data_IF_711810697775
#
_entry.id   IF_711810697775
#
_cell.length_a   1.000
_cell.length_b   1.000
_cell.length_c   1.000
_cell.angle_alpha   90.00
_cell.angle_beta   90.00
_cell.angle_gamma   90.00
#
_symmetry.space_group_name_H-M   'P 1'
#
loop_
_entity.id
_entity.type
_entity.pdbx_description
1 polymer ?
#
# COMPACT_ATOMS: atom_id res chain seq x y z
N UNK A 1 13.08 12.00 -12.50
CA UNK A 1 12.92 11.27 -10.73
C UNK A 1 13.10 12.99 -9.52
N UNK A 2 12.01 12.38 -8.93
CA UNK A 2 11.55 13.70 -7.70
C UNK A 2 12.67 14.59 -7.20
N UNK A 3 13.62 14.12 -6.99
CA UNK A 3 15.04 14.99 -6.90
C UNK A 3 15.48 15.86 -7.41
N UNK A 4 15.09 15.90 -8.79
CA UNK A 4 15.31 16.76 -10.11
C UNK A 4 13.98 17.90 -9.98
N UNK A 5 13.14 17.57 -9.80
CA UNK A 5 12.00 18.05 -10.01
C UNK A 5 12.12 19.29 -8.78
N UNK A 6 12.45 18.49 -7.54
CA UNK A 6 12.56 19.39 -6.62
C UNK A 6 13.31 20.84 -6.32
N UNK A 7 14.47 20.13 -6.92
CA UNK A 7 15.84 21.17 -7.05
C UNK A 7 15.37 21.99 -7.75
N UNK A 8 14.68 21.94 -9.26
CA UNK A 8 14.51 22.87 -10.22
C UNK A 8 13.26 24.15 -9.65
N UNK A 9 12.65 23.46 -8.34
CA UNK A 9 11.35 24.73 -7.51
C UNK A 9 12.53 24.93 -6.38
N UNK A 10 13.88 25.10 -6.53
CA UNK A 10 14.90 25.56 -4.69
C UNK A 10 13.92 25.34 -3.95
N UNK A 11 13.32 23.49 -4.15
CA UNK A 11 12.47 23.32 -2.38
C UNK A 11 13.85 21.94 -1.95
N UNK A 12 14.48 22.26 -0.87
CA UNK A 12 15.38 21.76 -0.10
C UNK A 12 14.69 20.66 0.75
N UNK A 13 14.87 19.19 0.20
CA UNK A 13 14.32 18.19 1.31
C UNK A 13 13.40 17.52 0.57
N UNK A 14 14.02 16.45 -0.44
CA UNK A 14 13.10 15.28 -0.59
C UNK A 14 12.41 14.56 0.50
N UNK A 15 11.81 14.30 0.74
CA UNK A 15 11.18 13.50 1.42
C UNK A 15 11.56 12.01 0.87
N UNK A 16 12.55 11.02 2.36
CA UNK A 16 12.63 9.95 2.00
C UNK A 16 11.76 8.48 2.89
N UNK A 17 11.25 7.87 2.07
CA UNK A 17 10.68 7.36 2.83
C UNK A 17 11.70 5.64 3.30
N UNK A 18 11.84 4.92 4.36
CA UNK A 18 11.97 3.91 4.88
C UNK A 18 10.93 2.53 4.59
N UNK A 19 10.92 1.80 3.62
CA UNK A 19 9.99 0.76 3.72
C UNK A 19 10.68 -0.57 3.43
N UNK A 20 10.50 -1.35 4.58
CA UNK A 20 10.87 -2.38 4.49
C UNK A 20 12.70 -1.91 4.68
N UNK A 21 13.52 -2.80 4.24
CA UNK A 21 15.32 -2.61 3.69
C UNK A 21 15.34 -1.53 2.53
N UNK A 22 14.04 -1.13 1.45
CA UNK A 22 14.05 -0.07 0.66
C UNK A 22 14.13 1.68 1.21
N UNK A 23 15.08 2.56 0.75
CA UNK A 23 14.87 3.72 0.27
C UNK A 23 14.05 4.11 -1.05
N UNK A 24 12.63 4.84 -0.54
CA UNK A 24 12.18 5.98 -1.60
C UNK A 24 12.55 6.88 -1.73
N UNK A 25 12.85 7.93 -2.57
CA UNK A 25 12.96 8.91 -2.16
C UNK A 25 11.94 9.71 -3.17
N UNK A 26 11.23 10.64 -2.53
CA UNK A 26 10.03 11.28 -3.43
C UNK A 26 8.78 10.52 -3.01
N UNK A 27 7.55 11.10 -3.12
CA UNK A 27 6.00 10.49 -3.29
C UNK A 27 5.91 9.59 -4.49
N UNK A 28 6.81 8.47 -4.93
CA UNK A 28 6.49 7.27 -5.89
C UNK A 28 5.24 6.53 -5.61
N UNK A 29 4.14 6.82 -5.58
CA UNK A 29 3.12 5.85 -4.94
C UNK A 29 3.29 4.73 -5.88
N UNK A 30 3.52 4.11 -6.61
CA UNK A 30 3.77 3.18 -7.49
C UNK A 30 4.43 2.35 -6.94
N UNK A 31 5.70 3.04 -7.11
CA UNK A 31 6.89 1.98 -6.18
C UNK A 31 6.85 1.74 -4.65
N UNK A 32 5.85 2.86 -3.82
CA UNK A 32 5.72 2.30 -2.21
C UNK A 32 4.48 1.07 -2.45
N UNK A 33 3.46 1.32 -3.10
CA UNK A 33 2.43 0.31 -3.59
C UNK A 33 3.04 -1.13 -3.73
N UNK A 34 3.96 -1.21 -4.20
CA UNK A 34 4.52 -2.41 -4.66
C UNK A 34 5.71 -3.01 -3.64
N UNK A 35 6.14 -2.01 -2.80
CA UNK A 35 6.41 -2.97 -1.72
C UNK A 35 6.06 -3.16 -0.59
N UNK A 36 4.86 -2.64 -0.13
CA UNK A 36 4.11 -2.66 0.93
C UNK A 36 3.66 -4.73 0.61
N UNK A 37 3.80 -5.00 1.82
CA UNK A 37 3.44 -6.29 2.08
C UNK A 37 1.69 -6.65 2.06
N UNK A 38 0.79 -5.49 2.03
CA UNK A 38 -0.63 -6.14 2.01
C UNK A 38 -0.94 -5.08 0.99
N UNK A 39 -2.04 -5.51 0.45
CA UNK A 39 -3.37 -4.77 -0.35
C UNK A 39 -4.76 -4.26 0.81
N UNK A 40 -5.25 -3.36 0.69
CA UNK A 40 -6.30 -2.92 1.16
C UNK A 40 -7.09 -2.65 -0.02
N UNK A 41 -8.08 -3.40 0.72
CA UNK A 41 -9.45 -3.93 -0.07
C UNK A 41 -10.89 -3.22 1.01
N UNK A 42 -12.21 -3.04 0.32
CA UNK A 42 -13.21 -3.08 0.86
C UNK A 42 -14.00 -4.54 1.36
N UNK A 43 -14.34 -4.39 2.07
CA UNK A 43 -15.71 -5.87 2.17
C UNK A 43 -17.24 -5.53 1.47
N UNK A 44 -17.28 -6.19 0.82
CA UNK A 44 -18.25 -6.40 -0.33
C UNK A 44 -19.48 -6.51 0.42
N UNK A 45 -19.87 -6.00 1.87
CA UNK A 45 -21.36 -6.17 2.63
C UNK A 45 -21.12 -4.91 3.08
N UNK A 46 -20.02 -4.68 4.27
CA UNK A 46 -20.37 -3.19 4.83
C UNK A 46 -19.33 -1.92 4.37
N UNK A 47 -18.58 -2.24 3.50
CA UNK A 47 -17.88 -1.48 2.94
C UNK A 47 -16.48 -0.92 3.15
N UNK A 48 -16.47 -1.49 4.72
CA UNK A 48 -15.01 -2.21 5.54
C UNK A 48 -14.28 -1.84 5.05
N UNK A 49 -13.04 -1.07 5.24
CA UNK A 49 -11.29 -1.18 4.41
C UNK A 49 -10.78 -1.79 5.30
N UNK A 50 -10.48 -3.02 4.55
CA UNK A 50 -9.23 -3.63 5.54
C UNK A 50 -8.01 -3.85 4.48
N UNK A 51 -6.85 -4.20 5.39
CA UNK A 51 -5.59 -4.58 4.78
C UNK A 51 -5.30 -6.51 4.40
N UNK A 52 -4.91 -6.84 3.67
CA UNK A 52 -5.15 -7.92 3.18
C UNK A 52 -3.42 -8.17 2.80
N UNK A 53 -3.18 -9.85 3.71
CA UNK A 53 -1.77 -9.77 2.88
C UNK A 53 -1.35 -10.08 1.36
N UNK A 54 -0.45 -9.95 0.75
CA UNK A 54 0.15 -9.83 -0.44
C UNK A 54 0.95 -11.10 -1.12
N UNK A 55 0.46 -11.89 -2.29
CA UNK A 55 1.07 -12.82 -2.52
C UNK A 55 0.75 -14.60 -1.92
N UNK A 56 -0.24 -14.53 -0.72
CA UNK A 56 -0.78 -15.41 -0.25
C UNK A 56 -1.74 -16.36 -0.76
N UNK A 57 -2.18 -16.23 -2.42
CA UNK A 57 -3.33 -17.08 -3.10
C UNK A 57 -4.59 -16.78 -2.33
N UNK A 58 -4.74 -18.23 -2.82
CA UNK A 58 -6.69 -18.17 -2.30
C UNK A 58 -6.42 -18.18 -0.73
N UNK A 59 -7.54 -17.07 0.11
CA UNK A 59 -7.03 -16.77 1.30
C UNK A 59 -8.69 -16.89 1.46
N UNK A 60 -9.11 -17.46 2.88
CA UNK A 60 -10.29 -17.03 3.71
C UNK A 60 -9.95 -15.79 4.20
N UNK A 61 -11.00 -14.65 4.17
CA UNK A 61 -10.77 -13.47 4.81
C UNK A 61 -12.10 -13.11 5.71
N UNK A 62 -12.08 -13.19 7.21
CA UNK A 62 -13.11 -12.66 7.93
C UNK A 62 -12.68 -11.14 7.43
N UNK A 63 -14.04 -10.02 7.06
CA UNK A 63 -14.23 -8.87 7.57
C UNK A 63 -14.48 -8.66 9.09
N UNK A 64 -13.53 -7.95 10.24
CA UNK A 64 -13.74 -7.62 11.36
C UNK A 64 -14.90 -6.91 11.52
N UNK A 65 -15.81 -5.80 10.99
CA UNK A 65 -16.86 -5.06 11.08
C UNK A 65 -18.11 -5.81 10.83
N UNK A 66 -18.23 -6.94 10.29
CA UNK A 66 -19.79 -7.60 9.96
C UNK A 66 -19.08 -9.30 9.55
N UNK A 67 -18.22 -9.24 10.32
CA UNK A 67 -18.23 -10.97 10.11
C UNK A 67 -18.31 -12.09 9.03
N UNK A 68 -18.37 -11.04 7.88
CA UNK A 68 -18.83 -11.89 6.16
C UNK A 68 -17.37 -12.73 6.15
N UNK A 69 -17.46 -13.96 5.92
CA UNK A 69 -16.28 -14.61 5.20
C UNK A 69 -16.52 -14.91 3.32
N UNK A 70 -15.20 -14.30 3.39
CA UNK A 70 -15.09 -14.87 1.42
C UNK A 70 -13.87 -15.17 1.02
N UNK A 71 -13.82 -15.70 0.13
CA UNK A 71 -12.04 -16.56 -0.88
C UNK A 71 -11.84 -15.23 -1.59
N UNK A 72 -10.80 -14.40 -1.70
CA UNK A 72 -10.37 -13.69 -2.34
C UNK A 72 -8.49 -14.46 -2.92
N UNK A 73 -8.39 -14.39 -4.17
CA UNK A 73 -6.88 -14.79 -4.18
C UNK A 73 -6.31 -13.45 -3.93
N UNK A 74 -5.24 -13.00 -3.39
CA UNK A 74 -3.75 -12.33 -3.07
C UNK A 74 -2.84 -12.65 -3.58
#
# INVERSE_FOLDING_TARGET
MARAEFSRLNLKGVPAFLIGDQVVVGLDKQRIEVLLNYIVISCGKCDGRMRLPKNKGKIRVTCPSCSYQFMIST
#
